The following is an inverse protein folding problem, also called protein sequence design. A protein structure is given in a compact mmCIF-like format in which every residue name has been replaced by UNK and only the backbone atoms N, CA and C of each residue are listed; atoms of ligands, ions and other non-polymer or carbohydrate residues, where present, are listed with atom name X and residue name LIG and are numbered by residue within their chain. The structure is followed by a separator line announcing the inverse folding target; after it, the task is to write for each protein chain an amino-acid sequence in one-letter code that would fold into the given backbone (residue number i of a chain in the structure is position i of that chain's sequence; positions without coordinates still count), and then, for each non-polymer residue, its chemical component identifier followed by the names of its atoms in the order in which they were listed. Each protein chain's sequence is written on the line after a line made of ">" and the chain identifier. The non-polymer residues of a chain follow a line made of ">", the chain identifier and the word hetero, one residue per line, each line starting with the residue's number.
data_IF_440415414876
#
_entry.id   IF_440415414876
#
_cell.length_a   1.000
_cell.length_b   1.000
_cell.length_c   1.000
_cell.angle_alpha   90.00
_cell.angle_beta   90.00
_cell.angle_gamma   90.00
#
_symmetry.space_group_name_H-M   'P 1'
#
loop_
_entity.id
_entity.type
_entity.pdbx_description
1 polymer ?
#
# COMPACT_ATOMS: atom_id res chain seq x y z
N UNK A 1 -37.77 11.57 -18.49
CA UNK A 1 -38.22 11.36 -17.16
C UNK A 1 -37.18 12.78 -16.00
N UNK A 2 -38.44 13.76 -15.23
CA UNK A 2 -37.39 14.56 -14.38
C UNK A 2 -37.08 14.00 -13.44
N UNK A 3 -36.09 14.50 -12.77
CA UNK A 3 -35.13 14.32 -11.74
C UNK A 3 -34.91 15.42 -10.64
N UNK A 4 -35.48 15.24 -9.00
CA UNK A 4 -34.69 16.96 -8.41
C UNK A 4 -33.29 16.51 -8.61
N UNK A 5 -33.06 17.90 -8.44
CA UNK A 5 -31.32 18.15 -8.92
C UNK A 5 -30.02 17.14 -7.69
N UNK A 6 -30.72 17.20 -6.22
CA UNK A 6 -30.27 16.33 -5.16
C UNK A 6 -29.99 14.72 -5.59
N UNK A 7 -31.35 14.25 -6.01
CA UNK A 7 -31.20 13.06 -6.78
C UNK A 7 -30.38 12.99 -8.06
N UNK A 8 -30.28 13.80 -8.87
CA UNK A 8 -29.18 13.95 -10.08
C UNK A 8 -27.73 13.74 -9.89
N UNK A 9 -27.90 14.56 -8.72
CA UNK A 9 -26.27 14.62 -8.15
C UNK A 9 -25.75 12.95 -7.64
N UNK A 10 -26.27 12.41 -6.81
CA UNK A 10 -26.22 11.29 -6.23
C UNK A 10 -26.57 9.66 -7.42
N UNK A 11 -27.09 10.08 -8.24
CA UNK A 11 -27.14 8.60 -9.17
C UNK A 11 -25.93 9.23 -9.95
N UNK A 12 -25.38 10.82 -10.05
CA UNK A 12 -24.24 10.28 -11.40
C UNK A 12 -22.86 10.34 -10.37
N UNK A 13 -23.10 10.32 -8.87
CA UNK A 13 -21.62 9.97 -8.03
C UNK A 13 -21.17 11.69 -7.64
N UNK A 14 -21.61 12.50 -7.92
CA UNK A 14 -21.02 13.84 -7.93
C UNK A 14 -21.04 14.25 -6.40
N UNK A 15 -22.16 13.92 -5.69
CA UNK A 15 -22.03 13.91 -4.14
C UNK A 15 -23.71 13.36 -3.11
N UNK A 16 -23.85 13.37 -2.31
CA UNK A 16 -24.49 12.59 -1.88
C UNK A 16 -26.43 13.33 -1.81
N UNK A 17 -27.25 13.20 -2.08
CA UNK A 17 -28.48 13.83 -1.86
C UNK A 17 -28.44 14.49 -0.85
N UNK A 18 -27.93 14.40 0.25
CA UNK A 18 -28.21 15.18 1.49
C UNK A 18 -27.26 16.48 1.45
N UNK A 19 -25.79 16.05 0.90
CA UNK A 19 -25.11 16.90 0.69
C UNK A 19 -25.34 18.12 -0.93
N UNK A 20 -25.81 17.40 -1.00
CA UNK A 20 -25.85 18.32 -2.56
C UNK A 20 -27.78 19.47 -2.46
N UNK A 21 -28.32 19.23 -1.38
CA UNK A 21 -29.06 19.66 -0.57
C UNK A 21 -28.75 21.12 0.15
N UNK A 22 -27.63 20.49 1.05
CA UNK A 22 -27.07 21.63 2.05
C UNK A 22 -26.14 22.40 0.57
N UNK A 23 -25.53 21.92 -0.41
CA UNK A 23 -25.09 22.68 -1.58
C UNK A 23 -25.73 24.14 -2.05
N UNK A 24 -26.82 23.57 -2.12
CA UNK A 24 -27.71 24.17 -3.05
C UNK A 24 -28.42 25.13 -1.53
N UNK A 25 -28.79 24.94 -0.68
CA UNK A 25 -29.20 25.81 0.18
C UNK A 25 -27.88 26.66 0.63
N UNK A 26 -26.38 26.59 0.65
CA UNK A 26 -25.78 27.93 1.20
C UNK A 26 -25.01 28.35 -0.08
N UNK A 27 -25.80 27.56 -1.34
CA UNK A 27 -25.38 29.24 -2.63
C UNK A 27 -23.95 28.27 -3.36
N UNK A 28 -23.74 26.93 -3.49
CA UNK A 28 -22.73 26.55 -3.63
C UNK A 28 -22.57 25.73 -4.62
N UNK A 29 -23.58 25.13 -5.35
CA UNK A 29 -24.08 24.18 -6.57
C UNK A 29 -24.57 25.19 -7.91
N UNK A 30 -23.87 25.39 -8.81
CA UNK A 30 -24.14 25.66 -9.95
C UNK A 30 -24.63 24.87 -11.41
N UNK A 31 -25.98 25.01 -11.33
CA UNK A 31 -26.66 24.33 -12.93
C UNK A 31 -26.02 25.14 -13.96
N UNK A 32 -25.30 24.79 -15.09
CA UNK A 32 -24.96 25.43 -15.95
C UNK A 32 -24.33 26.67 -15.93
N UNK A 33 -23.51 27.20 -15.00
CA UNK A 33 -22.79 28.48 -14.43
C UNK A 33 -23.57 29.40 -13.32
N UNK A 34 -24.90 28.76 -13.54
CA UNK A 34 -25.37 29.65 -12.59
C UNK A 34 -26.21 28.89 -11.29
N UNK A 35 -26.26 30.03 -10.06
CA UNK A 35 -25.93 29.45 -8.90
C UNK A 35 -27.58 29.06 -8.62
N UNK A 36 -27.97 27.69 -8.11
CA UNK A 36 -28.80 27.52 -8.01
C UNK A 36 -29.27 26.95 -6.10
N UNK A 37 -30.52 28.25 -5.89
CA UNK A 37 -31.58 28.57 -4.34
C UNK A 37 -32.16 27.20 -4.29
N UNK A 38 -33.27 26.41 -4.90
CA UNK A 38 -33.64 25.50 -4.37
C UNK A 38 -33.80 24.62 -5.33
N UNK A 39 -33.54 22.77 -4.66
CA UNK A 39 -33.80 21.72 -4.95
C UNK A 39 -35.12 21.56 -6.02
N UNK A 40 -34.54 22.35 -7.28
CA UNK A 40 -35.97 21.95 -8.57
C UNK A 40 -35.33 20.89 -9.67
N UNK A 41 -36.08 20.59 -10.22
CA UNK A 41 -36.46 19.44 -11.51
C UNK A 41 -35.61 19.49 -12.45
N UNK A 42 -34.80 19.12 -13.12
CA UNK A 42 -33.84 18.60 -14.23
C UNK A 42 -34.18 17.81 -15.19
N UNK A 43 -33.93 17.44 -16.14
CA UNK A 43 -34.12 16.36 -17.08
C UNK A 43 -33.19 15.27 -17.16
N UNK A 44 -33.48 14.13 -16.41
CA UNK A 44 -32.80 13.17 -16.27
C UNK A 44 -31.55 12.79 -17.23
N UNK A 45 -31.42 13.28 -18.32
CA UNK A 45 -30.58 13.18 -19.52
C UNK A 45 -29.77 14.43 -19.77
N UNK A 46 -29.91 15.08 -18.69
CA UNK A 46 -28.62 16.08 -18.72
C UNK A 46 -27.51 15.72 -18.45
N UNK A 47 -26.52 16.10 -18.78
CA UNK A 47 -24.68 15.62 -18.81
C UNK A 47 -24.49 16.45 -17.19
N UNK A 48 -23.96 15.21 -16.67
CA UNK A 48 -23.03 15.28 -15.17
C UNK A 48 -22.06 16.83 -15.16
N UNK A 49 -21.49 17.14 -16.63
CA UNK A 49 -20.77 18.74 -16.15
C UNK A 49 -21.88 19.81 -15.98
N UNK A 50 -22.70 19.99 -16.70
CA UNK A 50 -23.90 20.90 -16.28
C UNK A 50 -24.20 21.18 -14.72
N UNK A 51 -23.31 20.08 -14.00
CA UNK A 51 -23.67 20.48 -12.37
C UNK A 51 -21.97 20.77 -11.93
N UNK A 52 -21.80 22.18 -11.40
CA UNK A 52 -20.42 22.50 -11.05
C UNK A 52 -20.43 22.90 -9.91
N UNK A 53 -19.97 22.81 -8.76
CA UNK A 53 -19.48 23.39 -7.07
C UNK A 53 -18.77 24.04 -7.41
N UNK A 54 -19.03 25.31 -6.34
CA UNK A 54 -18.02 26.38 -6.76
C UNK A 54 -16.48 26.55 -5.64
N UNK A 55 -15.58 27.55 -6.23
CA UNK A 55 -14.27 27.18 -5.02
C UNK A 55 -14.21 26.36 -4.00
N UNK A 56 -14.73 26.92 -3.18
CA UNK A 56 -15.19 26.33 -1.66
C UNK A 56 -15.93 25.12 -1.42
N UNK A 57 -16.64 24.76 -2.71
CA UNK A 57 -17.93 23.42 -2.25
C UNK A 57 -16.31 22.33 -3.01
N UNK A 58 -15.92 22.31 -4.52
CA UNK A 58 -14.55 21.86 -4.91
C UNK A 58 -13.33 21.73 -3.90
N UNK A 59 -13.03 23.00 -3.23
CA UNK A 59 -11.83 22.67 -2.24
C UNK A 59 -12.62 21.85 -0.97
N UNK A 60 -13.64 21.85 -0.38
CA UNK A 60 -14.34 20.13 0.40
C UNK A 60 -14.27 19.21 0.13
N UNK A 61 -14.35 19.19 -1.01
CA UNK A 61 -14.75 17.99 -1.79
C UNK A 61 -13.06 17.19 -2.17
N UNK A 62 -12.27 17.90 -2.55
CA UNK A 62 -10.99 17.30 -2.83
C UNK A 62 -10.39 17.19 -1.30
N UNK A 63 -10.92 17.74 -0.32
CA UNK A 63 -10.03 17.15 1.11
C UNK A 63 -10.90 16.52 1.72
N UNK A 64 -12.08 15.42 1.24
CA UNK A 64 -12.82 14.69 1.99
C UNK A 64 -11.96 13.47 2.34
N UNK A 65 -11.76 12.78 3.76
CA UNK A 65 -10.75 11.95 4.15
C UNK A 65 -11.21 10.59 3.97
N UNK A 66 -10.19 9.92 3.43
CA UNK A 66 -10.97 8.55 3.54
C UNK A 66 -9.98 7.80 4.21
N UNK A 67 -9.96 6.59 4.90
CA UNK A 67 -9.09 5.62 5.70
C UNK A 67 -9.20 4.33 5.86
N UNK A 68 -8.06 3.34 5.73
CA UNK A 68 -8.43 2.30 5.69
C UNK A 68 -7.73 1.23 7.08
N UNK A 69 -8.39 0.43 7.59
CA UNK A 69 -8.21 -0.30 8.89
C UNK A 69 -8.40 -1.31 8.33
N UNK A 70 -7.17 -2.07 9.29
CA UNK A 70 -7.36 -3.68 9.50
C UNK A 70 -7.87 -3.87 10.27
N UNK A 71 -9.44 -3.94 10.12
CA UNK A 71 -10.54 -4.66 10.73
C UNK A 71 -10.13 -5.56 11.44
N UNK A 72 -10.10 -5.71 13.13
CA UNK A 72 -10.13 -7.08 13.99
C UNK A 72 -11.50 -8.06 13.65
N UNK A 73 -11.36 -9.16 14.01
CA UNK A 73 -12.20 -10.01 14.49
C UNK A 73 -13.33 -10.26 15.12
N UNK A 74 -14.43 -10.20 16.01
CA UNK A 74 -15.41 -9.39 16.71
C UNK A 74 -16.01 -8.10 16.90
N UNK A 75 -15.63 -7.28 15.66
CA UNK A 75 -15.88 -6.00 15.60
C UNK A 75 -17.08 -6.10 14.74
N UNK A 76 -18.31 -5.21 15.16
CA UNK A 76 -19.42 -4.91 13.98
C UNK A 76 -18.45 -3.81 13.22
N UNK A 77 -18.75 -3.68 11.87
CA UNK A 77 -18.68 -2.50 10.86
C UNK A 77 -19.23 -1.33 10.86
N UNK A 78 -20.70 -1.71 11.33
CA UNK A 78 -21.50 -0.98 11.18
C UNK A 78 -22.55 -0.65 12.72
N UNK A 79 -22.87 0.53 13.13
CA UNK A 79 -23.11 1.27 13.74
C UNK A 79 -24.60 0.12 14.70
N UNK A 80 -24.16 -0.33 15.81
CA UNK A 80 -25.09 -1.18 16.69
C UNK A 80 -25.64 -0.38 17.97
N UNK A 81 -27.07 -0.21 18.39
CA UNK A 81 -27.04 0.35 20.15
C UNK A 81 -26.92 -0.98 20.74
N UNK A 82 -26.84 -2.34 20.69
CA UNK A 82 -27.01 -3.44 21.36
C UNK A 82 -25.47 -3.89 21.56
N UNK A 83 -24.46 -3.03 21.14
CA UNK A 83 -22.66 -2.93 21.23
C UNK A 83 -22.20 -2.04 21.37
N UNK A 84 -21.08 -1.65 21.90
CA UNK A 84 -20.24 -1.05 22.01
C UNK A 84 -19.09 -1.48 21.02
N UNK A 85 -19.06 -2.18 20.65
CA UNK A 85 -17.98 -3.02 19.55
C UNK A 85 -17.81 -2.78 18.48
N UNK A 86 -17.97 -1.36 17.81
CA UNK A 86 -17.70 -1.19 16.87
C UNK A 86 -16.57 -1.00 16.07
N UNK A 87 -16.06 -1.26 14.34
CA UNK A 87 -14.97 -1.07 14.12
C UNK A 87 -14.38 0.75 13.94
N UNK A 88 -15.51 1.18 14.26
CA UNK A 88 -15.19 2.90 14.10
C UNK A 88 -14.75 3.56 15.38
N UNK A 89 -14.76 3.41 16.41
CA UNK A 89 -14.21 3.18 17.54
C UNK A 89 -12.71 3.01 17.63
N UNK A 90 -11.93 2.02 16.64
CA UNK A 90 -10.71 1.75 16.44
C UNK A 90 -9.89 2.83 15.63
N UNK A 91 -11.09 3.93 14.93
CA UNK A 91 -10.60 5.49 14.56
C UNK A 91 -9.82 6.43 15.27
N UNK A 92 -8.68 6.15 16.14
CA UNK A 92 -8.56 7.14 17.13
C UNK A 92 -7.12 7.08 16.85
N UNK A 93 -6.24 8.35 17.35
CA UNK A 93 -4.76 8.74 17.21
C UNK A 93 -3.79 7.56 16.97
N UNK A 94 -3.89 7.19 18.47
CA UNK A 94 -3.38 5.65 18.97
C UNK A 94 -2.89 4.71 17.60
N UNK A 95 -4.04 4.32 16.90
CA UNK A 95 -4.29 3.10 16.17
C UNK A 95 -3.87 3.83 14.06
N UNK A 96 -3.16 4.81 14.95
CA UNK A 96 -2.37 5.41 13.56
C UNK A 96 -1.47 4.57 12.92
N UNK A 97 -0.75 3.53 12.01
CA UNK A 97 0.42 3.34 11.63
C UNK A 97 1.60 4.39 11.30
N UNK A 98 2.58 3.91 11.76
CA UNK A 98 3.58 4.96 12.20
C UNK A 98 4.41 6.12 10.91
N UNK A 99 4.07 5.36 9.61
CA UNK A 99 4.03 6.31 8.11
C UNK A 99 2.93 7.33 7.91
N UNK A 100 2.00 7.17 8.55
CA UNK A 100 0.80 8.19 8.49
C UNK A 100 0.27 9.37 9.75
N UNK A 101 1.72 9.02 10.95
CA UNK A 101 2.09 9.88 11.42
C UNK A 101 2.35 11.48 10.76
N UNK A 102 2.64 11.52 9.66
CA UNK A 102 3.27 12.84 9.46
C UNK A 102 2.05 14.25 8.62
N UNK A 103 0.73 12.88 7.93
CA UNK A 103 -0.73 13.85 8.28
C UNK A 103 -1.43 14.12 9.25
N UNK A 104 -1.29 15.52 9.42
CA UNK A 104 -1.89 16.77 10.12
C UNK A 104 -3.79 16.04 10.28
N UNK A 105 -3.93 15.28 10.07
CA UNK A 105 -5.61 14.22 10.04
C UNK A 105 -5.90 14.92 11.51
N UNK A 106 -7.28 15.77 11.60
CA UNK A 106 -7.70 16.04 12.90
C UNK A 106 -8.64 14.95 13.27
N UNK A 107 -8.57 14.69 14.45
CA UNK A 107 -9.50 13.29 14.81
C UNK A 107 -10.70 14.20 14.69
N UNK A 108 -11.77 15.30 14.75
CA UNK A 108 -12.47 15.30 14.45
C UNK A 108 -12.92 14.89 12.88
N UNK A 109 -12.02 14.78 12.47
CA UNK A 109 -12.55 14.18 11.10
C UNK A 109 -13.44 13.25 10.85
N UNK A 110 -12.60 12.37 11.77
CA UNK A 110 -12.53 10.55 11.79
C UNK A 110 -14.05 10.71 12.23
N UNK A 111 -14.24 11.48 13.16
CA UNK A 111 -16.11 11.13 13.53
C UNK A 111 -17.40 10.61 12.08
N UNK A 112 -16.96 11.47 10.94
CA UNK A 112 -17.71 11.93 10.45
C UNK A 112 -17.91 10.43 9.49
N UNK A 113 -16.56 9.67 8.91
CA UNK A 113 -16.70 8.75 7.98
C UNK A 113 -17.47 7.30 8.67
N UNK A 114 -18.45 7.37 7.42
CA UNK A 114 -18.91 5.88 6.94
C UNK A 114 -18.36 4.80 6.37
N UNK A 115 -18.61 3.63 6.82
CA UNK A 115 -17.97 2.55 6.54
C UNK A 115 -18.33 2.48 4.82
N UNK A 116 -17.28 1.92 3.88
CA UNK A 116 -17.16 1.40 2.75
C UNK A 116 -17.48 0.04 2.66
N UNK A 117 -18.18 -0.76 2.13
CA UNK A 117 -18.36 -2.13 1.76
C UNK A 117 -17.72 -2.52 3.87
N UNK A 118 -18.60 -2.25 4.10
CA UNK A 118 -18.82 -3.61 5.63
C UNK A 118 -18.10 -4.77 5.62
N UNK A 119 -17.36 -5.18 6.04
CA UNK A 119 -17.05 -6.65 6.79
C UNK A 119 -18.02 -7.00 7.47
N UNK A 120 -18.73 -8.40 7.89
CA UNK A 120 -19.21 -9.21 8.68
C UNK A 120 -18.78 -9.08 10.11
N UNK A 121 -19.11 -9.35 10.71
CA UNK A 121 -18.77 -9.26 12.72
C UNK A 121 -17.29 -10.46 12.43
N UNK A 122 -17.79 -11.65 11.95
CA UNK A 122 -16.25 -12.64 12.14
C UNK A 122 -15.26 -12.74 11.02
N UNK A 123 -15.28 -11.69 10.51
CA UNK A 123 -14.35 -11.39 9.21
C UNK A 123 -13.03 -10.27 10.16
N UNK A 124 -11.98 -10.35 9.40
CA UNK A 124 -10.97 -9.08 9.44
C UNK A 124 -10.25 -9.29 8.37
N UNK A 125 -9.72 -7.89 8.74
CA UNK A 125 -9.08 -7.29 7.29
C UNK A 125 -9.33 -5.95 6.74
N UNK A 126 -8.53 -5.88 5.35
CA UNK A 126 -8.97 -4.41 5.04
C UNK A 126 -10.84 -4.01 5.45
N UNK A 127 -10.87 -3.15 5.67
CA UNK A 127 -12.01 -2.17 5.56
C UNK A 127 -11.79 -1.03 5.71
N UNK A 128 -12.35 0.05 4.66
CA UNK A 128 -12.58 1.50 4.01
C UNK A 128 -13.91 1.60 4.68
N UNK A 129 -13.11 3.13 5.21
CA UNK A 129 -13.88 4.37 6.10
C UNK A 129 -13.75 5.64 5.34
N UNK A 130 -15.03 6.60 4.81
CA UNK A 130 -14.63 7.72 3.69
C UNK A 130 -15.74 8.48 4.34
N UNK A 131 -15.30 10.01 4.21
CA UNK A 131 -16.73 11.21 4.35
C UNK A 131 -17.14 11.03 2.82
N UNK A 132 -16.61 10.76 1.38
CA UNK A 132 -17.11 10.62 0.48
C UNK A 132 -18.22 8.95 0.69
N UNK A 133 -19.38 9.51 0.51
CA UNK A 133 -20.57 8.13 0.73
C UNK A 133 -20.70 7.81 -0.81
N UNK A 134 -19.97 8.54 -1.68
CA UNK A 134 -20.21 8.31 -3.49
C UNK A 134 -19.49 6.79 -3.86
N UNK A 135 -18.53 6.37 -2.76
CA UNK A 135 -17.53 5.60 -2.76
C UNK A 135 -18.25 3.96 -2.65
N UNK A 136 -19.72 3.79 -1.48
CA UNK A 136 -20.63 3.18 -1.56
C UNK A 136 -20.82 2.80 -2.64
N UNK A 137 -21.41 3.02 -3.90
CA UNK A 137 -21.95 2.48 -5.13
C UNK A 137 -20.42 2.37 -5.91
N UNK A 138 -19.19 2.81 -5.62
CA UNK A 138 -17.93 2.35 -6.37
C UNK A 138 -17.42 1.25 -6.03
N UNK A 139 -17.53 0.80 -4.56
CA UNK A 139 -16.84 -0.22 -4.32
C UNK A 139 -18.04 -1.53 -4.11
N UNK A 140 -19.18 -1.05 -4.60
CA UNK A 140 -20.55 -2.64 -4.44
C UNK A 140 -20.33 -3.72 -5.05
N UNK A 141 -20.02 -3.77 -6.46
CA UNK A 141 -19.63 -4.68 -6.83
C UNK A 141 -18.10 -4.83 -7.60
N UNK A 142 -16.83 -4.37 -6.34
CA UNK A 142 -15.78 -4.42 -6.75
C UNK A 142 -14.86 -5.83 -6.71
N UNK A 143 -13.90 -6.30 -6.93
CA UNK A 143 -13.56 -7.59 -6.63
C UNK A 143 -12.95 -7.58 -5.59
N UNK A 144 -12.91 -8.57 -4.89
CA UNK A 144 -12.43 -8.58 -3.29
C UNK A 144 -11.65 -9.92 -2.62
N UNK A 145 -10.72 -9.42 -2.30
CA UNK A 145 -9.32 -11.37 -2.34
C UNK A 145 -9.28 -11.43 -0.49
N UNK A 146 -9.50 -12.48 -0.45
CA UNK A 146 -9.42 -12.76 0.88
C UNK A 146 -8.32 -14.27 1.35
N UNK A 147 -7.74 -14.24 2.40
CA UNK A 147 -7.21 -15.35 2.84
C UNK A 147 -8.50 -16.01 3.18
N UNK A 148 -8.75 -17.27 2.96
CA UNK A 148 -9.61 -18.00 3.48
C UNK A 148 -9.09 -19.44 4.65
N UNK A 149 -9.39 -19.56 5.78
CA UNK A 149 -8.75 -20.50 6.37
C UNK A 149 -10.17 -21.58 6.75
N UNK A 150 -10.41 -23.01 6.62
CA UNK A 150 -11.50 -23.87 5.93
C UNK A 150 -11.14 -24.75 7.59
N UNK A 151 -12.20 -25.52 8.62
CA UNK A 151 -12.11 -26.61 9.00
C UNK A 151 -12.07 -27.62 8.50
N UNK A 152 -12.89 -27.97 7.14
CA UNK A 152 -12.70 -28.86 6.36
C UNK A 152 -11.29 -28.86 5.75
N UNK A 153 -11.38 -30.19 4.86
CA UNK A 153 -10.07 -29.86 4.44
C UNK A 153 -10.31 -29.82 2.95
N UNK A 154 -9.56 -29.19 2.13
CA UNK A 154 -9.84 -28.35 0.71
C UNK A 154 -9.89 -29.45 0.13
N UNK A 155 -10.05 -30.07 -0.56
CA UNK A 155 -10.27 -31.03 -1.66
C UNK A 155 -10.02 -30.45 -3.28
N UNK A 156 -9.30 -31.46 -4.22
CA UNK A 156 -9.75 -30.83 -5.66
C UNK A 156 -11.57 -31.17 -5.66
N UNK A 157 -12.35 -32.26 -5.64
CA UNK A 157 -13.53 -32.38 -5.64
C UNK A 157 -14.27 -30.42 -5.34
N UNK A 158 -13.75 -30.42 -3.91
CA UNK A 158 -14.16 -29.04 -3.43
C UNK A 158 -13.73 -27.49 -4.38
N UNK A 159 -12.80 -27.72 -4.40
CA UNK A 159 -12.38 -27.02 -5.56
C UNK A 159 -12.90 -26.35 -6.82
N UNK A 160 -13.09 -27.58 -7.37
CA UNK A 160 -13.86 -27.83 -8.53
C UNK A 160 -15.20 -27.17 -8.47
N UNK A 161 -16.00 -27.72 -7.44
CA UNK A 161 -17.19 -26.97 -7.10
C UNK A 161 -17.50 -25.60 -6.60
N UNK A 162 -16.36 -24.90 -6.18
CA UNK A 162 -16.18 -23.52 -5.84
C UNK A 162 -15.66 -22.83 -7.15
N UNK A 163 -15.20 -23.45 -8.20
CA UNK A 163 -14.68 -23.07 -9.52
C UNK A 163 -15.76 -23.07 -10.78
N UNK A 164 -16.75 -23.57 -10.36
CA UNK A 164 -17.92 -23.99 -11.33
C UNK A 164 -18.54 -22.53 -10.87
N UNK A 165 -20.23 -22.51 -11.94
CA UNK A 165 -21.23 -21.54 -11.75
C UNK A 165 -21.95 -22.00 -10.35
N UNK A 166 -22.15 -21.00 -9.30
CA UNK A 166 -22.28 -21.50 -8.31
C UNK A 166 -23.92 -20.41 -8.40
N UNK A 167 -24.96 -20.42 -7.46
CA UNK A 167 -26.01 -19.80 -7.04
C UNK A 167 -26.37 -19.43 -5.76
N UNK A 168 -26.57 -18.15 -5.73
CA UNK A 168 -26.40 -18.17 -4.20
C UNK A 168 -28.07 -17.05 -4.13
N UNK A 169 -28.63 -17.54 -2.98
CA UNK A 169 -30.71 -17.04 -2.90
C UNK A 169 -30.95 -16.85 -4.43
N UNK A 170 -30.51 -17.77 -5.23
CA UNK A 170 -31.85 -17.93 -6.33
C UNK A 170 -31.03 -16.65 -7.28
N UNK A 171 -29.38 -16.32 -7.03
CA UNK A 171 -28.99 -15.46 -8.26
C UNK A 171 -27.74 -16.41 -9.01
N UNK A 172 -27.56 -16.28 -10.01
CA UNK A 172 -25.68 -16.69 -10.34
C UNK A 172 -25.06 -16.18 -9.85
N UNK A 173 -23.73 -16.51 -9.50
CA UNK A 173 -22.30 -15.32 -8.88
C UNK A 173 -21.45 -15.56 -9.68
N UNK A 174 -20.67 -14.97 -9.99
CA UNK A 174 -18.92 -14.57 -10.81
C UNK A 174 -18.41 -15.92 -10.30
N UNK A 175 -18.01 -16.26 -11.47
CA UNK A 175 -17.42 -17.29 -10.67
C UNK A 175 -15.61 -16.74 -9.99
N UNK A 176 -15.51 -17.52 -8.95
CA UNK A 176 -14.65 -17.90 -7.96
C UNK A 176 -13.16 -17.98 -8.32
N UNK A 177 -12.50 -16.85 -8.45
CA UNK A 177 -10.72 -17.41 -8.30
C UNK A 177 -10.35 -18.19 -7.10
N UNK A 178 -9.36 -19.04 -6.90
CA UNK A 178 -9.16 -20.09 -6.00
C UNK A 178 -7.55 -20.03 -6.07
N UNK A 179 -6.84 -19.72 -5.37
CA UNK A 179 -5.94 -19.95 -5.45
C UNK A 179 -5.47 -20.98 -3.88
N UNK A 180 -5.46 -22.30 -3.78
CA UNK A 180 -5.09 -23.34 -3.00
C UNK A 180 -3.47 -22.55 -2.17
N UNK A 181 -3.56 -22.41 -1.12
CA UNK A 181 -2.46 -22.18 -0.08
C UNK A 181 -1.99 -23.35 0.29
N UNK A 182 -2.75 -24.31 1.44
CA UNK A 182 -2.39 -25.44 2.06
C UNK A 182 -3.88 -26.27 1.48
N UNK A 183 -4.03 -27.69 2.67
CA UNK A 183 -5.17 -28.35 2.65
C UNK A 183 -6.47 -28.03 3.50
N UNK A 184 -6.18 -26.56 4.02
CA UNK A 184 -6.98 -26.12 5.24
C UNK A 184 -7.10 -24.38 4.37
N UNK A 185 -6.07 -24.22 3.36
CA UNK A 185 -6.31 -22.62 3.26
C UNK A 185 -6.45 -22.03 1.83
N UNK A 186 -6.90 -21.13 1.47
CA UNK A 186 -6.59 -20.26 0.56
C UNK A 186 -6.76 -19.22 0.32
N UNK A 187 -6.53 -18.58 -1.27
CA UNK A 187 -6.86 -16.88 -1.45
C UNK A 187 -7.93 -17.15 -2.34
N UNK A 188 -9.01 -16.79 -1.82
CA UNK A 188 -10.08 -16.27 -3.05
C UNK A 188 -10.74 -15.30 -3.32
N UNK A 189 -10.39 -15.22 -4.44
CA UNK A 189 -11.24 -13.60 -5.56
C UNK A 189 -12.86 -13.83 -5.74
N UNK A 190 -13.65 -12.58 -5.14
CA UNK A 190 -15.01 -12.63 -5.35
C UNK A 190 -15.41 -11.26 -5.52
N UNK A 191 -16.49 -11.37 -6.26
CA UNK A 191 -17.54 -10.15 -6.38
C UNK A 191 -18.21 -10.14 -5.56
N UNK A 192 -18.67 -9.16 -4.67
CA UNK A 192 -19.56 -8.89 -3.70
C UNK A 192 -19.01 -9.16 -2.42
N UNK A 193 -20.11 -9.28 -1.39
CA UNK A 193 -20.00 -9.19 0.16
C UNK A 193 -19.59 -10.79 0.51
N UNK A 194 -18.75 -10.91 1.65
CA UNK A 194 -18.12 -11.53 2.43
C UNK A 194 -18.81 -13.05 2.67
N UNK A 195 -20.48 -12.52 3.25
CA UNK A 195 -21.50 -13.48 3.25
C UNK A 195 -21.71 -14.23 2.18
N UNK A 196 -21.93 -13.71 1.00
CA UNK A 196 -21.68 -14.31 -0.36
C UNK A 196 -20.42 -15.49 -0.59
N UNK A 197 -19.25 -15.46 -0.47
CA UNK A 197 -18.47 -16.53 0.12
C UNK A 197 -18.92 -17.17 0.73
N UNK A 198 -19.11 -17.16 2.37
CA UNK A 198 -19.36 -18.32 3.12
C UNK A 198 -20.37 -19.11 2.66
N UNK A 199 -21.60 -18.16 1.77
CA UNK A 199 -22.37 -19.57 1.37
C UNK A 199 -22.20 -20.04 0.29
N UNK A 200 -21.53 -19.67 -0.49
CA UNK A 200 -20.86 -20.29 -1.55
C UNK A 200 -19.68 -22.05 -0.90
N UNK A 201 -18.78 -21.26 0.10
CA UNK A 201 -18.07 -22.26 0.59
C UNK A 201 -18.68 -23.63 1.09
N UNK A 202 -19.86 -23.11 1.87
CA UNK A 202 -21.08 -23.83 2.05
C UNK A 202 -21.62 -25.06 1.45
N UNK A 203 -21.78 -24.66 0.56
CA UNK A 203 -22.09 -25.43 -0.97
C UNK A 203 -21.58 -26.41 -1.27
N UNK A 204 -20.08 -25.71 -1.59
CA UNK A 204 -18.89 -26.92 -1.50
C UNK A 204 -18.46 -27.90 -0.57
N UNK A 205 -19.15 -27.80 0.60
CA UNK A 205 -18.57 -28.41 1.90
C UNK A 205 -17.77 -28.34 2.68
N UNK A 206 -17.31 -26.94 3.21
CA UNK A 206 -16.72 -26.25 3.67
C UNK A 206 -17.14 -24.86 4.72
N UNK A 207 -16.41 -25.22 5.82
CA UNK A 207 -17.30 -24.44 6.54
C UNK A 207 -15.72 -23.91 6.59
N UNK A 208 -15.71 -22.15 7.08
CA UNK A 208 -14.70 -21.25 7.41
C UNK A 208 -14.88 -20.92 8.36
N UNK A 209 -12.95 -21.23 8.85
CA UNK A 209 -12.64 -21.12 10.38
C UNK A 209 -12.40 -19.53 10.21
N UNK A 210 -11.48 -18.72 9.99
CA UNK A 210 -11.47 -17.38 9.54
C UNK A 210 -11.45 -16.86 8.15
N UNK A 211 -11.52 -15.63 8.02
CA UNK A 211 -11.73 -15.05 6.78
C UNK A 211 -11.11 -13.46 6.80
N UNK A 212 -10.40 -13.52 6.24
CA UNK A 212 -9.38 -12.06 6.26
C UNK A 212 -9.20 -11.19 5.05
N UNK A 213 -10.21 -10.26 4.56
CA UNK A 213 -10.05 -9.66 3.61
C UNK A 213 -8.77 -8.95 2.81
N UNK A 214 -7.88 -9.16 1.98
CA UNK A 214 -6.58 -8.77 1.63
C UNK A 214 -6.62 -7.62 0.75
N UNK A 215 -7.97 -7.55 -0.10
CA UNK A 215 -7.93 -6.29 -1.67
C UNK A 215 -9.30 -6.56 -1.38
N UNK A 216 -9.43 -4.96 -1.56
CA UNK A 216 -10.95 -4.11 -1.62
C UNK A 216 -10.60 -3.44 -3.08
N UNK A 217 -11.21 -4.22 -4.37
CA UNK A 217 -10.87 -3.12 -5.68
C UNK A 217 -9.40 -3.19 -5.90
N UNK A 218 -8.59 -2.02 -5.74
CA UNK A 218 -7.29 -1.76 -6.09
C UNK A 218 -6.76 -1.16 -4.80
N UNK A 219 -7.46 -1.43 -3.61
CA UNK A 219 -7.10 -0.99 -2.39
C UNK A 219 -6.46 -2.05 -1.28
N UNK A 220 -5.51 -2.59 -1.20
CA UNK A 220 -4.49 -3.75 -1.08
C UNK A 220 -4.24 -3.76 0.65
N UNK A 221 -4.26 -4.33 1.55
CA UNK A 221 -4.12 -4.83 3.11
C UNK A 221 -3.19 -4.29 3.49
N UNK A 222 -1.78 -4.65 2.55
CA UNK A 222 -0.28 -4.69 2.65
C UNK A 222 0.29 -4.81 4.05
N UNK A 223 1.04 -4.49 4.89
CA UNK A 223 1.66 -3.94 6.20
C UNK A 223 1.15 -3.61 7.41
N UNK A 224 -0.62 -3.23 6.67
CA UNK A 224 -1.52 -2.34 8.11
C UNK A 224 -1.75 -3.48 8.96
N UNK A 225 -1.17 -3.49 9.91
CA UNK A 225 -1.14 -4.27 11.38
C UNK A 225 -2.61 -4.36 11.51
N UNK A 226 -2.99 -5.43 12.94
CA UNK A 226 -4.49 -5.63 12.76
C UNK A 226 -4.51 -4.22 13.96
N UNK A 227 -5.68 -4.09 13.71
CA UNK A 227 -6.27 -2.13 14.52
C UNK A 227 -5.63 -1.21 14.21
N UNK A 228 -4.74 -1.42 13.22
CA UNK A 228 -4.08 -0.11 13.18
C UNK A 228 -5.13 0.48 11.16
N UNK A 229 -4.88 1.97 11.98
CA UNK A 229 -5.26 2.62 10.29
C UNK A 229 -4.29 3.37 10.04
N UNK A 230 -4.50 4.18 8.71
CA UNK A 230 -4.07 4.85 7.33
C UNK A 230 -4.77 5.45 6.93
N UNK A 231 -4.75 6.57 6.68
CA UNK A 231 -5.09 7.55 5.08
C UNK A 231 -4.78 6.67 3.57
N UNK A 232 -5.80 6.82 3.07
CA UNK A 232 -5.76 6.36 1.48
C UNK A 232 -5.97 8.03 0.53
N UNK A 233 -4.48 7.57 0.27
CA UNK A 233 -4.58 8.82 -0.89
C UNK A 233 -4.64 8.17 -2.25
N UNK A 234 -5.33 6.98 -2.12
CA UNK A 234 -5.04 5.97 -3.99
C UNK A 234 -6.47 6.51 -3.89
N UNK A 235 -7.63 7.27 -3.68
CA UNK A 235 -9.07 7.27 -3.88
C UNK A 235 -9.43 8.75 -4.05
N UNK A 236 -8.65 9.54 -3.86
CA UNK A 236 -8.41 11.23 -5.03
C UNK A 236 -8.33 11.23 -6.27
N UNK A 237 -9.75 11.17 -6.73
CA UNK A 237 -9.27 11.12 -8.33
C UNK A 237 -8.34 10.31 -9.48
N UNK A 238 -9.07 9.74 -10.82
CA UNK A 238 -8.24 9.25 -11.30
C UNK A 238 -7.12 9.96 -12.25
N UNK A 239 -6.08 9.99 -11.85
CA UNK A 239 -4.92 10.51 -12.13
C UNK A 239 -3.54 9.16 -11.70
N UNK A 240 -3.56 8.32 -12.46
CA UNK A 240 -1.95 7.17 -13.24
C UNK A 240 -1.42 7.66 -11.45
N UNK A 241 -1.58 6.57 -10.46
CA UNK A 241 -0.45 6.92 -9.81
C UNK A 241 -0.77 4.77 -9.00
N UNK A 242 -1.04 4.20 -10.06
CA UNK A 242 -0.46 2.99 -9.53
C UNK A 242 0.71 2.76 -9.26
N UNK A 243 1.06 1.69 -8.12
CA UNK A 243 2.65 1.34 -8.18
C UNK A 243 3.88 1.25 -9.36
N UNK A 244 4.62 2.68 -8.84
CA UNK A 244 5.78 2.46 -10.14
C UNK A 244 6.78 1.99 -9.21
N UNK A 245 7.00 0.70 -9.57
CA UNK A 245 8.42 -0.02 -9.11
C UNK A 245 9.33 1.15 -9.94
N UNK A 246 9.97 2.09 -9.19
CA UNK A 246 11.30 3.11 -9.67
C UNK A 246 12.28 1.75 -10.15
N UNK A 247 12.88 1.04 -10.83
CA UNK A 247 13.84 -0.01 -11.06
C UNK A 247 14.74 1.11 -11.35
N UNK A 248 15.65 0.73 -10.21
CA UNK A 248 17.02 1.66 -10.14
C UNK A 248 17.97 1.51 -11.60
N UNK A 249 18.26 2.70 -11.85
CA UNK A 249 19.11 2.89 -13.12
C UNK A 249 19.63 1.98 -13.49
N UNK A 250 19.96 0.82 -14.59
CA UNK A 250 20.55 -0.35 -14.63
C UNK A 250 22.43 -0.32 -14.39
N UNK A 251 22.93 0.63 -13.93
CA UNK A 251 24.13 1.22 -13.91
C UNK A 251 24.99 0.49 -12.72
N UNK A 252 24.01 0.14 -11.61
CA UNK A 252 25.28 -1.06 -10.54
C UNK A 252 24.58 -2.11 -10.62
N UNK A 253 25.06 -3.22 -11.24
CA UNK A 253 24.62 -4.37 -11.00
C UNK A 253 25.55 -4.91 -9.55
N UNK A 254 25.01 -4.63 -8.16
CA UNK A 254 25.33 -5.27 -7.16
C UNK A 254 24.81 -7.09 -7.37
N UNK A 255 26.07 -7.52 -6.85
CA UNK A 255 25.88 -9.31 -6.98
C UNK A 255 24.93 -9.94 -5.78
N UNK A 256 25.34 -8.83 -4.56
CA UNK A 256 24.30 -8.98 -3.69
C UNK A 256 23.00 -8.40 -3.62
N UNK A 257 21.64 -9.50 -3.17
CA UNK A 257 20.29 -9.14 -3.58
C UNK A 257 19.85 -9.45 -1.73
N UNK A 258 18.72 -8.33 -1.66
CA UNK A 258 17.77 -8.50 -0.14
C UNK A 258 16.36 -8.56 -0.37
N UNK A 259 15.68 -8.90 -0.08
CA UNK A 259 14.60 -9.22 -0.25
C UNK A 259 14.24 -7.57 0.96
N UNK A 260 13.36 -7.47 0.22
CA UNK A 260 13.15 -5.83 0.90
C UNK A 260 11.32 -5.72 1.00
N UNK A 261 10.84 -5.59 2.25
CA UNK A 261 11.81 -5.46 3.42
C UNK A 261 12.07 -7.54 3.87
N UNK A 262 13.49 -6.91 4.79
CA UNK A 262 14.08 -8.14 4.96
C UNK A 262 13.20 -8.75 6.30
N UNK A 263 12.55 -9.98 6.02
CA UNK A 263 11.98 -11.00 7.65
C UNK A 263 12.43 -10.71 8.63
N UNK A 264 14.29 -10.70 8.33
CA UNK A 264 15.28 -10.83 9.53
C UNK A 264 16.47 -10.29 9.08
N UNK A 265 16.45 -9.09 9.93
CA UNK A 265 17.45 -8.30 10.33
C UNK A 265 17.82 -7.47 11.54
N UNK A 266 18.81 -6.85 11.67
CA UNK A 266 19.38 -5.75 12.92
C UNK A 266 18.15 -5.03 13.46
N UNK A 267 17.98 -4.09 14.06
CA UNK A 267 17.59 -3.15 14.33
C UNK A 267 17.74 -2.09 13.63
N UNK A 268 16.59 -0.68 13.19
CA UNK A 268 16.97 0.24 12.38
C UNK A 268 17.48 1.11 13.46
N UNK A 269 19.08 1.55 12.62
CA UNK A 269 19.70 2.34 13.11
C UNK A 269 19.25 4.26 12.40
N UNK A 270 19.16 4.80 13.33
CA UNK A 270 18.77 5.92 12.10
C UNK A 270 20.56 6.98 12.21
N UNK A 271 20.90 7.56 10.85
CA UNK A 271 22.05 8.25 11.41
C UNK A 271 21.31 9.75 11.85
N UNK A 272 22.44 10.13 12.78
CA UNK A 272 22.24 11.16 13.52
C UNK A 272 21.81 12.85 13.09
N UNK A 273 21.03 13.51 13.46
CA UNK A 273 20.68 14.82 12.73
C UNK A 273 19.06 14.55 12.26
N UNK A 274 19.37 15.45 11.42
CA UNK A 274 17.91 15.75 10.56
C UNK A 274 17.77 14.67 9.08
N UNK A 275 18.53 13.81 9.22
CA UNK A 275 18.74 12.65 8.60
C UNK A 275 17.85 11.53 8.30
N UNK A 276 17.15 11.45 7.29
CA UNK A 276 15.90 10.50 7.18
C UNK A 276 16.44 9.50 6.30
N UNK A 277 17.97 8.57 6.68
CA UNK A 277 18.49 7.40 6.11
C UNK A 277 18.51 6.66 7.40
N UNK A 278 17.90 5.54 7.08
CA UNK A 278 18.01 4.45 7.96
C UNK A 278 18.89 3.38 7.48
N UNK A 279 19.79 2.54 8.92
CA UNK A 279 20.42 1.34 8.12
C UNK A 279 20.70 0.37 9.39
N UNK A 280 20.37 -0.83 8.34
CA UNK A 280 19.94 -1.87 9.40
C UNK A 280 21.04 -3.08 8.24
N UNK A 281 21.76 -4.21 9.47
CA UNK A 281 22.08 -5.61 8.80
C UNK A 281 20.80 -6.92 8.65
N UNK A 282 21.06 -7.40 7.38
CA UNK A 282 20.34 -8.74 7.09
C UNK A 282 21.14 -9.26 6.10
N UNK A 283 20.37 -10.78 5.77
CA UNK A 283 21.21 -11.86 5.12
C UNK A 283 21.07 -11.19 3.74
N UNK A 284 21.93 -11.08 3.17
CA UNK A 284 21.89 -10.75 1.17
C UNK A 284 22.24 -12.31 0.64
N UNK A 285 21.43 -12.33 -0.53
CA UNK A 285 21.71 -13.55 -1.59
C UNK A 285 22.70 -13.39 -2.28
N UNK A 286 24.05 -14.01 -2.72
CA UNK A 286 24.66 -13.59 -3.74
C UNK A 286 24.09 -14.08 -5.13
N UNK A 287 24.36 -13.42 -6.43
CA UNK A 287 23.54 -13.70 -7.08
C UNK A 287 23.99 -15.00 -8.07
N UNK A 288 23.24 -15.79 -8.43
CA UNK A 288 23.90 -16.90 -8.91
C UNK A 288 25.40 -16.63 -10.34
N UNK A 289 25.45 -15.92 -11.14
CA UNK A 289 26.12 -15.59 -12.16
C UNK A 289 28.11 -15.33 -11.29
N UNK A 290 27.57 -14.39 -9.87
CA UNK A 290 28.80 -14.14 -9.29
C UNK A 290 29.72 -14.96 -8.02
N UNK A 291 28.60 -15.97 -8.20
CA UNK A 291 29.24 -16.66 -7.06
C UNK A 291 30.60 -17.51 -6.64
N UNK A 292 31.11 -17.69 -8.05
CA UNK A 292 32.87 -18.00 -8.06
C UNK A 292 33.46 -17.03 -7.80
N UNK A 293 33.10 -15.87 -8.38
CA UNK A 293 34.11 -14.30 -7.94
C UNK A 293 34.25 -14.12 -6.37
N UNK A 294 32.56 -13.95 -6.16
CA UNK A 294 32.81 -14.09 -4.66
C UNK A 294 33.22 -14.66 -3.64
N UNK A 295 33.18 -16.20 -3.91
CA UNK A 295 33.90 -17.18 -3.11
C UNK A 295 35.38 -16.94 -2.83
N UNK A 296 35.73 -16.52 -4.16
CA UNK A 296 37.64 -16.70 -4.65
C UNK A 296 38.14 -15.17 -3.17
N UNK A 297 37.40 -14.65 -3.47
CA UNK A 297 37.59 -12.82 -2.66
C UNK A 297 36.87 -12.58 -1.24
N UNK A 298 35.49 -13.00 -0.95
CA UNK A 298 34.80 -12.95 0.07
C UNK A 298 35.47 -13.86 1.44
N UNK A 299 35.44 -13.10 2.54
CA UNK A 299 35.90 -13.57 3.89
C UNK A 299 34.25 -13.76 4.66
N UNK A 300 33.32 -13.37 4.33
CA UNK A 300 32.60 -13.07 5.40
C UNK A 300 30.96 -14.01 4.73
N UNK A 301 30.95 -14.89 5.43
CA UNK A 301 29.70 -15.57 4.05
C UNK A 301 29.45 -17.10 4.62
N UNK A 302 27.93 -17.70 4.57
CA UNK A 302 27.30 -18.85 4.44
C UNK A 302 26.88 -19.54 3.10
N UNK A 303 27.40 -20.81 3.06
CA UNK A 303 27.13 -21.23 1.74
C UNK A 303 26.03 -22.61 2.08
N UNK A 304 25.01 -22.86 1.92
CA UNK A 304 24.25 -24.25 2.07
C UNK A 304 23.73 -24.39 0.44
N UNK A 305 24.14 -25.35 0.06
CA UNK A 305 24.43 -25.68 -1.11
C UNK A 305 24.41 -24.74 -2.34
N UNK A 306 23.82 -24.67 -3.81
CA UNK A 306 24.09 -23.40 -4.38
C UNK A 306 23.59 -21.43 -4.33
N UNK A 307 23.26 -21.70 -2.83
CA UNK A 307 22.97 -20.56 -1.93
C UNK A 307 24.02 -19.85 -1.31
N UNK A 308 24.64 -18.87 -1.80
CA UNK A 308 25.51 -17.89 -0.84
C UNK A 308 25.00 -17.12 -0.03
N UNK A 309 24.42 -16.90 0.98
CA UNK A 309 24.29 -15.86 2.13
C UNK A 309 25.68 -14.95 2.53
N UNK A 310 25.56 -13.71 2.48
CA UNK A 310 26.56 -13.15 2.80
C UNK A 310 25.41 -11.72 3.92
N UNK A 311 26.14 -10.97 5.40
CA UNK A 311 25.61 -10.15 5.70
C UNK A 311 26.05 -8.81 5.28
N UNK A 312 24.92 -8.21 4.90
CA UNK A 312 24.98 -6.87 4.22
C UNK A 312 24.11 -5.77 4.94
N UNK A 313 25.00 -4.90 5.29
CA UNK A 313 24.59 -3.46 5.37
C UNK A 313 23.85 -2.67 4.76
N UNK A 314 22.65 -2.53 4.80
CA UNK A 314 21.29 -1.99 3.70
C UNK A 314 20.99 -0.74 4.76
N UNK A 315 20.97 0.66 3.61
CA UNK A 315 20.84 2.12 3.71
C UNK A 315 19.55 2.02 3.15
N UNK A 316 18.61 2.45 3.76
CA UNK A 316 17.21 3.00 3.03
C UNK A 316 16.92 4.49 3.35
N UNK A 317 15.95 4.98 2.94
CA UNK A 317 15.47 6.24 3.21
C UNK A 317 14.00 6.05 3.77
N UNK A 318 14.19 6.41 5.21
CA UNK A 318 13.21 6.14 6.00
C UNK A 318 11.72 7.46 5.51
N UNK A 319 10.61 7.06 5.49
CA UNK A 319 9.38 7.00 5.50
C UNK A 319 9.30 6.73 3.64
N UNK A 320 10.02 5.74 3.65
CA UNK A 320 10.09 5.33 2.13
C UNK A 320 10.48 4.03 2.13
N UNK A 321 10.46 2.80 1.06
CA UNK A 321 10.45 1.53 0.45
C UNK A 321 11.68 1.75 -0.10
N UNK A 322 12.71 2.85 -0.31
CA UNK A 322 13.36 3.25 -1.36
C UNK A 322 14.66 2.21 -0.29
N UNK A 323 15.58 1.33 -1.03
CA UNK A 323 16.67 0.89 -0.82
C UNK A 323 17.43 1.39 -1.61
N UNK A 324 18.25 2.20 -0.71
CA UNK A 324 19.70 3.61 -1.15
C UNK A 324 20.47 2.71 -1.82
N UNK A 325 21.08 1.86 -0.56
CA UNK A 325 22.59 0.95 -0.65
C UNK A 325 22.60 -0.20 -0.49
N UNK A 326 23.03 -1.07 -0.75
CA UNK A 326 23.36 -2.59 0.22
C UNK A 326 25.22 -2.16 0.05
N UNK A 327 25.52 -2.84 1.21
CA UNK A 327 27.25 -2.73 1.12
C UNK A 327 27.50 -4.33 1.78
N UNK A 328 28.20 -5.19 1.31
CA UNK A 328 28.72 -6.42 2.20
C UNK A 328 29.85 -6.31 3.42
N UNK A 329 30.09 -6.87 3.98
CA UNK A 329 30.69 -6.94 5.36
C UNK A 329 32.26 -6.73 4.99
N UNK A 330 32.64 -7.44 3.74
CA UNK A 330 33.80 -7.10 3.12
C UNK A 330 34.08 -6.00 2.26
N UNK A 331 33.34 -4.62 1.61
CA UNK A 331 32.81 -4.16 1.04
C UNK A 331 33.12 -2.92 2.24
N UNK A 332 32.41 -3.18 3.63
CA UNK A 332 32.71 -2.19 4.76
C UNK A 332 34.27 -2.20 5.54
N UNK A 333 34.72 -3.52 5.73
CA UNK A 333 36.20 -3.12 5.61
C UNK A 333 37.67 -2.63 4.74
N UNK A 334 36.94 -2.54 3.51
CA UNK A 334 38.09 -1.91 2.35
C UNK A 334 37.36 -0.34 3.11
N UNK A 335 36.23 -0.20 2.85
CA UNK A 335 35.59 1.77 3.08
C UNK A 335 36.46 1.96 4.36
N UNK A 336 36.73 0.95 5.43
CA UNK A 336 37.18 1.42 6.70
C UNK A 336 38.60 1.71 6.63
N UNK A 337 39.40 1.03 5.38
CA UNK A 337 40.95 1.24 5.06
C UNK A 337 40.94 3.12 4.54
N UNK A 338 39.83 3.24 3.73
CA UNK A 338 39.82 4.22 3.15
C UNK A 338 39.15 5.55 3.70
N UNK A 339 38.67 5.32 4.96
CA UNK A 339 38.16 6.54 5.63
C UNK A 339 38.80 7.75 5.85
N UNK A 340 40.61 7.44 6.21
CA UNK A 340 41.54 8.68 6.33
C UNK A 340 41.87 9.23 4.96
N UNK A 341 41.61 8.49 3.98
CA UNK A 341 41.67 9.24 2.50
C UNK A 341 40.38 10.43 1.97
N UNK A 342 39.14 9.74 2.80
CA UNK A 342 38.10 10.22 2.46
C UNK A 342 37.88 11.38 3.15
N UNK A 343 38.42 11.27 4.34
CA UNK A 343 38.17 12.32 5.52
C UNK A 343 38.73 13.85 5.23
N UNK A 344 40.55 12.99 4.48
CA UNK A 344 41.27 14.40 4.08
C UNK A 344 40.93 14.85 2.82
N UNK A 345 40.20 14.23 1.80
CA UNK A 345 39.77 15.16 0.43
C UNK A 345 38.19 16.16 1.19
N UNK A 346 37.52 15.90 1.80
CA UNK A 346 36.77 16.18 2.41
C UNK A 346 37.45 17.79 3.09
N UNK A 347 38.06 17.50 4.08
CA UNK A 347 38.77 18.63 4.90
C UNK A 347 39.91 19.22 3.94
N UNK A 348 40.72 19.04 3.27
CA UNK A 348 41.32 19.54 1.73
C UNK A 348 40.49 20.41 0.61
N UNK A 349 39.22 20.67 1.19
CA UNK A 349 38.30 21.86 0.30
C UNK A 349 38.03 21.61 -1.13
N UNK A 350 38.07 20.32 -1.81
CA UNK A 350 38.66 19.95 -3.09
C UNK A 350 37.32 20.08 -3.62
N UNK A 351 36.53 21.68 -4.23
CA UNK A 351 35.07 21.89 -4.77
C UNK A 351 35.89 22.27 -6.06
N UNK A 352 37.20 23.03 -6.23
CA UNK A 352 37.60 23.74 -7.04
C UNK A 352 39.15 22.87 -7.65
N UNK A 353 39.29 21.35 -7.97
CA UNK A 353 40.36 20.87 -9.36
C UNK A 353 39.78 19.56 -9.42
N UNK A 354 39.96 19.05 -10.76
CA UNK A 354 39.76 17.70 -10.94
C UNK A 354 39.98 17.27 -9.70
N UNK A 355 39.91 16.29 -9.42
CA UNK A 355 39.61 14.65 -8.28
C UNK A 355 40.81 13.94 -9.76
N UNK A 356 41.90 14.23 -9.41
CA UNK A 356 42.81 13.27 -10.36
C UNK A 356 42.57 11.85 -9.70
N UNK A 357 41.19 11.20 -10.99
CA UNK A 357 41.29 9.48 -11.05
C UNK A 357 42.25 8.47 -10.66
N UNK A 358 43.60 9.16 -11.51
CA UNK A 358 44.37 8.35 -11.90
C UNK A 358 45.42 8.26 -10.29
N UNK A 359 44.95 8.92 -9.71
CA UNK A 359 45.61 8.30 -7.68
C UNK A 359 44.77 7.35 -7.30
N UNK A 360 43.81 7.58 -7.77
CA UNK A 360 42.54 5.87 -6.46
C UNK A 360 43.12 4.95 -7.65
N UNK A 361 42.57 5.20 -8.89
CA UNK A 361 43.07 3.79 -9.65
C UNK A 361 43.95 3.33 -9.86
N UNK A 362 45.60 3.99 -9.17
CA UNK A 362 47.01 2.95 -8.51
C UNK A 362 46.81 2.64 -7.83
N UNK A 363 46.25 2.61 -6.37
CA UNK A 363 46.79 2.14 -5.08
C UNK A 363 45.82 0.60 -5.54
N UNK A 364 45.13 0.03 -6.46
CA UNK A 364 44.37 -1.29 -6.35
C UNK A 364 44.36 -2.13 -8.28
N UNK A 365 45.59 -2.26 -8.51
CA UNK A 365 46.41 -2.76 -9.42
C UNK A 365 44.99 -3.81 -10.20
N UNK A 366 44.57 -4.71 -9.36
CA UNK A 366 43.12 -5.88 -9.49
C UNK A 366 42.30 -5.94 -9.20
N UNK A 367 41.54 -5.22 -9.69
CA UNK A 367 39.95 -5.03 -9.09
C UNK A 367 38.93 -4.83 -9.94
N UNK A 368 37.81 -5.36 -10.49
CA UNK A 368 37.04 -4.33 -11.26
C UNK A 368 36.43 -3.51 -10.77
N UNK A 369 36.67 -2.55 -11.53
CA UNK A 369 35.95 -1.05 -11.01
C UNK A 369 35.84 -0.38 -9.62
N UNK A 370 36.60 0.55 -9.26
CA UNK A 370 36.37 1.57 -8.55
C UNK A 370 35.08 2.25 -7.89
N UNK A 371 34.73 1.23 -6.67
CA UNK A 371 33.96 1.46 -5.88
C UNK A 371 33.74 3.37 -5.43
N UNK A 372 34.87 4.06 -5.10
CA UNK A 372 35.18 5.41 -4.68
C UNK A 372 35.07 6.44 -5.51
N UNK A 373 35.17 6.02 -6.90
CA UNK A 373 34.58 6.43 -8.22
C UNK A 373 32.88 7.22 -8.15
N UNK A 374 32.15 5.76 -7.91
CA UNK A 374 31.05 6.16 -8.12
C UNK A 374 29.73 5.99 -7.27
N UNK A 375 30.88 6.31 -5.76
CA UNK A 375 30.09 7.22 -4.59
C UNK A 375 30.14 8.57 -4.89
N UNK A 376 31.23 8.90 -5.37
CA UNK A 376 31.29 10.24 -5.73
C UNK A 376 30.45 10.93 -6.90
N UNK A 377 30.34 10.00 -7.66
CA UNK A 377 29.35 10.67 -9.33
C UNK A 377 27.82 10.78 -8.95
N UNK A 378 27.45 9.37 -7.75
CA UNK A 378 25.99 9.91 -7.34
C UNK A 378 25.66 10.93 -6.45
N UNK A 379 26.98 11.42 -5.82
CA UNK A 379 26.76 12.43 -4.91
C UNK A 379 26.54 13.87 -5.56
N UNK A 380 27.33 13.95 -6.26
CA UNK A 380 27.38 15.14 -7.49
C UNK A 380 26.78 14.64 -8.90
N UNK A 381 25.81 14.79 -9.50
CA UNK A 381 25.03 15.37 -10.48
C UNK A 381 25.12 16.40 -11.42
N UNK A 382 25.97 16.53 -11.82
CA UNK A 382 26.17 17.59 -12.90
C UNK A 382 24.84 18.29 -13.65
#
# INVERSE_FOLDING_TARGET
>A
MRVKISQFCARNGLCSRNEAKKLIQSGQLKLNGVVIRADSTVRGTLHPSSITFNARARFSEANKVSVMLHKPESYLSTFSRRTDVWSKSLLIPENRCENDIQNHLNPSKLRRLVPINPLEYGASGLTLFSEDVTLISRFSDCEEEYHVIFRDRLTEPKVYVLSCELHIDGVAIPRLKIAPLSDYSAQISIQGASSKLRKACRQAGLEIRSLKRLRLGQLELGDLLCGMLRLSTALSGSRQHGWRFERLRPTVKRYVRINHPPQLRSPLLKLEGDSNKLLYVCNGRVSREHIATFESSARHFIKKGDIIETPVLAIVKGGSHILLETLSMDDIDEFEKLVPEIRKAFDGGCLKSKLNISVISQMAPNRPRDVASDLLSALYPL
#
